data_IF_447632085495
#
_entry.id   IF_447632085495
#
_cell.length_a   1.000
_cell.length_b   1.000
_cell.length_c   1.000
_cell.angle_alpha   90.00
_cell.angle_beta   90.00
_cell.angle_gamma   90.00
#
_symmetry.space_group_name_H-M   'P 1'
#
loop_
_entity.id
_entity.type
_entity.pdbx_description
1 polymer ?
#
# COMPACT_ATOMS: atom_id res chain seq x y z
N UNK A 1 6.79 14.66 -25.67
CA UNK A 1 6.58 13.93 -24.18
C UNK A 1 8.00 13.30 -23.96
N UNK A 2 9.16 13.84 -23.10
CA UNK A 2 10.42 13.04 -22.94
C UNK A 2 10.20 11.89 -22.78
N UNK A 3 11.26 10.97 -23.10
CA UNK A 3 11.52 9.28 -22.28
C UNK A 3 11.13 9.57 -21.05
N UNK A 4 12.08 10.02 -20.13
CA UNK A 4 11.86 10.09 -18.65
C UNK A 4 10.46 10.07 -18.11
N UNK A 5 9.80 11.52 -18.88
CA UNK A 5 8.44 11.47 -18.63
C UNK A 5 7.41 10.31 -18.57
N UNK A 6 7.49 9.96 -19.41
CA UNK A 6 6.43 8.66 -19.72
C UNK A 6 7.14 7.49 -19.10
N UNK A 7 8.34 7.12 -18.43
CA UNK A 7 8.69 6.37 -17.58
C UNK A 7 8.13 6.55 -16.51
N UNK A 8 8.22 8.04 -15.59
CA UNK A 8 7.80 8.87 -14.49
C UNK A 8 6.23 8.52 -14.28
N UNK A 9 5.10 8.61 -15.81
CA UNK A 9 4.00 8.51 -15.77
C UNK A 9 3.58 6.80 -15.38
N UNK A 10 4.24 6.47 -16.01
CA UNK A 10 4.15 4.83 -15.93
C UNK A 10 4.51 4.44 -14.54
N UNK A 11 5.15 4.74 -13.68
CA UNK A 11 5.61 4.11 -12.67
C UNK A 11 4.28 4.92 -11.43
N UNK A 12 4.06 6.22 -11.73
CA UNK A 12 2.95 6.74 -11.19
C UNK A 12 1.47 5.40 -11.34
N UNK A 13 1.30 5.43 -11.91
CA UNK A 13 0.16 4.70 -13.13
C UNK A 13 0.25 3.20 -12.04
N UNK A 14 1.08 2.79 -12.37
CA UNK A 14 1.94 1.48 -11.38
C UNK A 14 1.80 1.37 -9.91
N UNK A 15 2.03 2.54 -9.61
CA UNK A 15 2.24 2.62 -8.27
C UNK A 15 0.67 2.96 -7.75
N UNK A 16 -0.73 4.00 -8.55
CA UNK A 16 -1.50 4.06 -8.37
C UNK A 16 -2.34 2.22 -7.97
N UNK A 17 -2.20 1.99 -9.01
CA UNK A 17 -2.79 0.56 -9.36
C UNK A 17 -2.45 -0.57 -7.71
N UNK A 18 -1.23 -0.46 -7.57
CA UNK A 18 -0.79 -1.37 -6.42
C UNK A 18 -1.54 -0.54 -5.22
N UNK A 19 -1.37 1.03 -4.78
CA UNK A 19 -2.06 1.41 -4.03
C UNK A 19 -3.78 1.29 -3.56
N UNK A 20 -4.56 0.89 -4.60
CA UNK A 20 -5.70 0.62 -5.25
C UNK A 20 -6.26 -0.55 -4.36
N UNK A 21 -5.25 -1.54 -5.05
CA UNK A 21 -5.32 -2.76 -4.13
C UNK A 21 -5.05 -3.07 -2.93
N UNK A 22 -4.29 -2.50 -2.08
CA UNK A 22 -3.78 -2.49 -1.03
C UNK A 22 -5.28 -2.00 -0.26
N UNK A 23 -5.62 -1.00 -0.46
CA UNK A 23 -7.04 0.37 -0.10
C UNK A 23 -8.20 -1.38 0.06
N UNK A 24 -8.31 -2.13 -1.33
CA UNK A 24 -9.45 -2.68 -1.25
C UNK A 24 -8.92 -3.83 -0.39
N UNK A 25 -7.57 -4.38 0.42
CA UNK A 25 -7.24 -5.67 1.29
C UNK A 25 -7.72 -4.91 2.81
N UNK A 26 -7.29 -3.40 2.67
CA UNK A 26 -7.64 -2.88 3.92
C UNK A 26 -9.23 -2.90 4.43
N UNK A 27 -9.91 -2.56 3.43
CA UNK A 27 -11.47 -2.41 3.42
C UNK A 27 -12.27 -3.98 3.86
N UNK A 28 -11.85 -5.19 3.13
CA UNK A 28 -11.57 -6.21 3.25
C UNK A 28 -11.70 -6.75 4.85
N UNK A 29 -10.08 -6.75 5.27
CA UNK A 29 -9.80 -6.55 6.50
C UNK A 29 -11.35 -6.50 7.90
N UNK A 30 -11.18 -4.74 7.27
CA UNK A 30 -12.35 -3.93 8.15
C UNK A 30 -13.80 -5.15 8.61
N UNK A 31 -13.71 -5.46 7.14
CA UNK A 31 -15.71 -6.36 7.40
C UNK A 31 -15.09 -7.93 7.72
N UNK A 32 -14.12 -8.30 7.59
CA UNK A 32 -13.77 -9.37 8.79
C UNK A 32 -13.88 -9.29 9.68
N UNK A 33 -12.79 -8.11 10.54
CA UNK A 33 -13.25 -8.10 11.90
C UNK A 33 -14.76 -7.37 12.33
N UNK A 34 -15.50 -7.15 12.07
CA UNK A 34 -16.83 -6.50 11.59
C UNK A 34 -18.20 -8.18 12.03
N UNK A 35 -17.12 -9.17 11.19
CA UNK A 35 -17.96 -10.62 11.86
C UNK A 35 -17.73 -11.08 12.96
N UNK A 36 -18.69 -11.87 13.29
CA UNK A 36 -19.04 -12.61 14.79
C UNK A 36 -18.12 -13.61 14.68
N UNK A 37 -17.57 -14.19 13.81
CA UNK A 37 -16.17 -15.28 13.36
C UNK A 37 -15.59 -14.78 11.96
N UNK A 38 -14.58 -14.30 12.93
CA UNK A 38 -13.76 -13.80 11.71
C UNK A 38 -12.28 -14.90 11.08
N UNK A 39 -12.72 -14.71 9.56
CA UNK A 39 -11.90 -15.74 8.94
C UNK A 39 -9.91 -16.10 8.89
N UNK A 40 -9.85 -16.05 10.24
CA UNK A 40 -8.42 -16.29 10.41
C UNK A 40 -7.54 -16.33 8.86
N UNK A 41 -7.98 -17.50 8.26
CA UNK A 41 -7.03 -17.95 7.21
C UNK A 41 -6.87 -17.13 6.48
N UNK A 42 -7.93 -16.10 5.57
CA UNK A 42 -8.11 -15.25 4.85
C UNK A 42 -7.44 -13.91 5.63
N UNK A 43 -7.35 -13.59 6.64
CA UNK A 43 -6.57 -12.83 7.16
C UNK A 43 -5.42 -12.55 7.27
N UNK A 44 -4.28 -14.08 6.94
CA UNK A 44 -3.35 -14.57 7.32
C UNK A 44 -3.30 -14.26 5.77
N UNK A 45 -3.36 -14.79 4.90
CA UNK A 45 -3.37 -14.39 3.31
C UNK A 45 -3.70 -13.04 2.46
N UNK A 46 -4.49 -12.20 3.41
CA UNK A 46 -4.63 -10.57 3.14
C UNK A 46 -3.25 -10.04 3.49
N UNK A 47 -2.47 -10.40 5.08
CA UNK A 47 -1.07 -10.42 5.56
C UNK A 47 -0.09 -10.11 4.19
N UNK A 48 -0.02 -11.16 3.93
CA UNK A 48 1.13 -11.94 3.22
C UNK A 48 1.00 -11.01 1.45
N UNK A 49 -0.47 -10.59 1.01
CA UNK A 49 -0.89 -9.93 -0.17
C UNK A 49 -0.23 -8.33 0.26
N UNK A 50 -0.97 -8.30 1.39
CA UNK A 50 -0.03 -6.73 1.97
C UNK A 50 1.25 -6.89 1.70
N UNK A 51 1.64 -7.45 2.49
CA UNK A 51 3.39 -7.23 2.53
C UNK A 51 3.98 -6.95 1.00
N UNK A 52 3.42 -7.82 0.00
CA UNK A 52 3.74 -8.56 -1.24
C UNK A 52 3.75 -6.45 -2.10
N UNK A 53 2.54 -6.02 -1.61
CA UNK A 53 2.05 -4.90 -2.43
C UNK A 53 2.92 -3.65 -1.96
N UNK A 54 3.06 -3.69 -0.58
CA UNK A 54 4.18 -2.86 0.04
C UNK A 54 5.04 -2.78 -0.24
N UNK A 55 6.25 -3.95 -0.42
CA UNK A 55 7.35 -3.57 -0.93
C UNK A 55 7.15 -3.08 -2.64
N UNK A 56 6.38 -3.48 -3.36
CA UNK A 56 5.89 -2.73 -4.61
C UNK A 56 5.97 -1.31 -4.39
N UNK A 57 5.28 -1.10 -4.14
CA UNK A 57 4.59 0.28 -3.59
C UNK A 57 6.07 1.22 -3.36
N UNK A 58 6.80 0.60 -1.82
CA UNK A 58 7.97 1.10 -1.97
C UNK A 58 9.34 1.58 -3.08
N UNK A 59 9.37 0.36 -3.61
CA UNK A 59 10.31 0.34 -4.71
C UNK A 59 10.00 1.30 -6.17
N UNK A 60 8.45 1.48 -6.15
CA UNK A 60 8.19 2.45 -7.09
C UNK A 60 8.30 3.97 -6.38
N UNK A 61 7.83 4.35 -4.83
CA UNK A 61 8.01 5.15 -4.37
C UNK A 61 9.36 6.12 -4.66
N UNK A 62 10.28 5.45 -4.45
CA UNK A 62 11.32 5.88 -4.33
C UNK A 62 12.07 6.11 -5.63
N UNK A 63 11.68 5.38 -6.63
CA UNK A 63 11.66 5.83 -8.36
C UNK A 63 11.27 6.80 -8.24
N UNK A 64 10.14 6.72 -7.85
CA UNK A 64 9.52 8.59 -8.58
C UNK A 64 10.11 9.70 -7.98
N UNK A 65 10.75 9.35 -6.54
CA UNK A 65 11.06 10.59 -5.46
C UNK A 65 12.22 11.16 -6.73
N UNK A 66 12.89 9.77 -7.20
CA UNK A 66 14.63 10.45 -7.24
C UNK A 66 14.55 10.70 -8.82
N UNK A 67 12.87 10.68 -9.42
CA UNK A 67 12.70 11.26 -10.83
C UNK A 67 11.47 12.24 -11.19
N UNK A 68 11.20 12.66 -9.47
CA UNK A 68 10.04 13.46 -9.98
C UNK A 68 11.04 14.98 -9.86
N UNK A 69 9.96 16.17 -10.20
CA UNK A 69 10.25 17.56 -10.22
C UNK A 69 10.71 17.77 -8.56
N UNK A 70 11.73 18.87 -8.37
CA UNK A 70 11.77 19.08 -6.87
C UNK A 70 10.73 19.60 -6.09
N UNK A 71 9.99 20.13 -6.87
CA UNK A 71 8.84 20.89 -6.22
C UNK A 71 7.65 19.85 -5.69
N UNK A 72 7.76 18.78 -6.16
CA UNK A 72 7.03 17.45 -6.41
C UNK A 72 7.25 16.72 -4.86
N UNK A 73 8.45 16.26 -4.36
CA UNK A 73 9.20 15.38 -4.03
C UNK A 73 8.38 15.39 -2.36
N UNK A 74 8.08 16.71 -1.35
CA UNK A 74 7.76 16.75 -0.58
C UNK A 74 5.80 15.99 -0.52
N UNK A 75 4.85 16.31 -1.20
CA UNK A 75 4.25 15.53 -1.93
C UNK A 75 4.06 14.23 -1.95
N UNK A 76 4.95 13.56 -2.72
CA UNK A 76 5.21 12.13 -2.85
C UNK A 76 5.79 11.49 -1.78
N UNK A 77 6.56 11.95 -1.23
CA UNK A 77 6.21 11.46 0.64
C UNK A 77 5.67 11.84 1.42
N UNK A 78 4.81 12.56 1.48
CA UNK A 78 3.52 12.69 2.04
C UNK A 78 2.73 11.64 2.04
N UNK A 79 2.28 11.30 0.67
CA UNK A 79 1.02 10.36 0.28
C UNK A 79 1.98 8.77 0.63
N UNK A 80 3.03 8.81 0.64
CA UNK A 80 3.77 7.66 1.00
C UNK A 80 3.82 7.26 2.20
N UNK A 81 3.80 8.56 3.36
CA UNK A 81 4.05 7.76 4.40
C UNK A 81 2.48 7.68 5.13
N UNK A 82 1.54 8.68 4.52
CA UNK A 82 0.05 8.51 4.76
C UNK A 82 -0.73 6.89 4.10
N UNK A 83 -0.27 6.58 2.91
CA UNK A 83 -0.51 4.77 2.98
C UNK A 83 0.57 4.05 3.88
N UNK A 84 1.52 4.37 4.38
CA UNK A 84 2.26 3.86 5.26
C UNK A 84 2.10 3.33 6.35
N UNK A 85 1.33 3.97 6.69
CA UNK A 85 1.17 4.13 8.44
C UNK A 85 -0.30 3.70 8.63
N UNK A 86 -1.31 3.71 7.54
CA UNK A 86 -2.69 2.81 7.15
C UNK A 86 -2.38 1.43 7.46
N UNK A 87 -0.93 0.95 6.41
CA UNK A 87 -0.87 -0.55 6.59
C UNK A 87 -0.35 -0.68 7.63
N UNK A 88 0.83 -0.23 8.41
CA UNK A 88 1.04 -0.67 9.51
C UNK A 88 -0.35 -0.62 10.81
N UNK A 89 -0.96 0.23 10.62
CA UNK A 89 -2.15 0.12 11.53
C UNK A 89 -2.81 -1.32 11.47
N UNK A 90 -3.34 -1.66 10.41
CA UNK A 90 -3.92 -2.52 9.90
C UNK A 90 -3.58 -3.99 10.46
N UNK A 91 -2.05 -3.90 9.88
CA UNK A 91 -1.24 -4.83 9.95
C UNK A 91 -0.84 -5.21 11.83
N UNK A 92 -1.17 -4.16 12.17
CA UNK A 92 -1.19 -4.35 13.65
C UNK A 92 -2.52 -4.87 14.15
N UNK A 93 -3.24 -4.56 13.57
CA UNK A 93 -4.69 -5.06 14.14
C UNK A 93 -4.95 -6.74 13.84
N UNK A 94 -4.58 -6.91 12.78
CA UNK A 94 -4.64 -8.42 11.87
C UNK A 94 -3.37 -9.59 12.99
N UNK A 95 -2.05 -8.83 13.29
CA UNK A 95 -1.24 -9.65 14.48
C UNK A 95 -2.32 -9.75 15.54
N UNK A 96 -2.57 -9.12 15.92
CA UNK A 96 -3.66 -8.95 18.01
C UNK A 96 -4.52 -10.17 17.15
N UNK A 97 -5.57 -9.68 16.11
CA UNK A 97 -6.54 -11.19 16.36
C UNK A 97 -6.02 -12.48 16.25
N UNK A 98 -4.88 -12.20 15.01
CA UNK A 98 -4.45 -13.86 14.67
C UNK A 98 -3.47 -14.38 16.18
N UNK A 99 -2.82 -13.96 17.10
CA UNK A 99 -2.43 -14.20 18.44
C UNK A 99 -3.60 -14.51 19.37
N UNK A 100 -4.42 -13.81 19.39
CA UNK A 100 -5.82 -14.40 20.57
C UNK A 100 -6.46 -16.19 20.37
#
# INVERSE_FOLDING_TARGET
MSEEKAILARFRAVRGGNRAVITKLINETRTIFEDEQPNRGRLTTITDLLKEKTRLVKDLDEKIINSCEVSDIANEIEEADELNSRILDVQREIKELLND
#
